data_IF_897860620008
#
_entry.id   IF_897860620008
#
_cell.length_a   1.000
_cell.length_b   1.000
_cell.length_c   1.000
_cell.angle_alpha   90.00
_cell.angle_beta   90.00
_cell.angle_gamma   90.00
#
_symmetry.space_group_name_H-M   'P 1'
#
loop_
_entity.id
_entity.type
_entity.pdbx_description
1 polymer ?
#
# COMPACT_ATOMS: atom_id res chain seq x y z
N UNK A 1 7.55 13.19 0.08
CA UNK A 1 6.99 12.98 -1.51
C UNK A 1 6.25 11.98 -0.98
N UNK A 2 5.22 12.33 -2.75
CA UNK A 2 4.02 11.51 -1.88
C UNK A 2 4.71 10.22 -3.36
N UNK A 3 4.03 9.16 -2.46
CA UNK A 3 4.68 7.76 -3.12
C UNK A 3 3.35 6.78 -3.41
N UNK A 4 3.54 6.53 -4.53
CA UNK A 4 2.64 5.88 -4.68
C UNK A 4 2.54 3.71 -4.97
N UNK A 5 1.35 3.21 -4.90
CA UNK A 5 1.82 1.76 -4.54
C UNK A 5 0.58 1.01 -5.15
N UNK A 6 0.56 0.39 -6.27
CA UNK A 6 0.07 -0.26 -7.30
C UNK A 6 -0.15 -1.58 -7.15
N UNK A 7 -1.18 -2.52 -6.71
CA UNK A 7 -1.43 -3.22 -6.49
C UNK A 7 -2.21 -4.50 -7.79
N UNK A 8 -2.34 -5.49 -7.99
CA UNK A 8 -2.41 -6.25 -8.80
C UNK A 8 -3.46 -7.51 -8.30
N UNK A 9 -4.68 -7.36 -8.77
CA UNK A 9 -5.42 -8.40 -8.27
C UNK A 9 -5.84 -10.00 -9.22
N UNK A 10 -5.55 -10.85 -8.50
CA UNK A 10 -5.95 -11.97 -9.14
C UNK A 10 -7.33 -12.00 -9.53
N UNK A 11 -7.65 -11.44 -10.61
CA UNK A 11 -9.45 -11.43 -11.23
C UNK A 11 -9.88 -10.29 -10.72
N UNK A 12 -11.17 -9.38 -11.27
CA UNK A 12 -11.75 -8.41 -11.22
C UNK A 12 -13.00 -8.62 -10.17
N UNK A 13 -13.34 -7.72 -9.05
CA UNK A 13 -14.19 -8.16 -8.45
C UNK A 13 -15.93 -7.86 -9.20
N UNK A 14 -16.33 -8.63 -9.05
CA UNK A 14 -17.63 -8.27 -9.47
C UNK A 14 -19.12 -7.16 -8.77
N UNK A 15 -18.17 -6.83 -7.91
CA UNK A 15 -18.82 -5.67 -7.08
C UNK A 15 -17.80 -4.63 -6.44
N UNK A 16 -17.70 -3.60 -5.77
CA UNK A 16 -17.00 -2.59 -5.13
C UNK A 16 -16.62 -3.70 -3.85
N UNK A 17 -15.46 -3.36 -3.78
CA UNK A 17 -14.95 -4.49 -2.55
C UNK A 17 -14.15 -3.52 -2.10
N UNK A 18 -13.83 -3.23 -0.49
CA UNK A 18 -13.36 -2.29 0.40
C UNK A 18 -11.94 -3.84 1.11
N UNK A 19 -10.97 -2.96 0.32
CA UNK A 19 -9.41 -3.55 1.17
C UNK A 19 -8.84 -3.17 1.99
N UNK A 20 -8.48 -3.15 3.28
CA UNK A 20 -7.66 -2.66 3.94
C UNK A 20 -6.08 -3.09 3.73
N UNK A 21 -5.72 -1.28 3.71
CA UNK A 21 -4.26 -1.66 3.47
C UNK A 21 -3.54 -1.11 4.33
N UNK A 22 -2.58 -1.87 5.06
CA UNK A 22 -1.25 -1.48 6.21
C UNK A 22 0.02 -1.52 5.67
N UNK A 23 0.67 -0.05 5.91
CA UNK A 23 1.97 -0.07 5.34
C UNK A 23 2.53 -0.22 7.21
N UNK A 24 3.36 -0.87 7.16
CA UNK A 24 4.53 -0.83 8.17
C UNK A 24 5.94 -0.92 8.12
N UNK A 25 6.61 -0.37 8.80
CA UNK A 25 8.13 -0.44 8.78
C UNK A 25 9.07 -1.76 8.57
N UNK A 26 9.68 -1.74 7.86
CA UNK A 26 10.15 -3.18 7.52
C UNK A 26 11.55 -2.76 8.36
N UNK A 27 12.93 -2.37 6.97
CA UNK A 27 13.99 -1.44 7.59
C UNK A 27 13.78 -0.28 7.85
N UNK A 28 12.88 0.87 7.26
CA UNK A 28 12.79 2.14 7.37
C UNK A 28 12.13 2.13 8.81
N UNK A 29 12.80 3.46 9.41
CA UNK A 29 12.51 4.09 10.78
C UNK A 29 11.18 4.34 10.73
N UNK A 30 10.73 4.99 11.72
CA UNK A 30 9.56 6.02 12.12
C UNK A 30 9.55 7.68 11.16
N UNK A 31 10.90 7.80 11.21
CA UNK A 31 11.34 9.05 10.73
C UNK A 31 11.11 9.02 8.76
N UNK A 32 11.31 7.72 8.17
CA UNK A 32 10.99 7.89 7.14
C UNK A 32 10.13 7.68 6.43
N UNK A 33 8.59 7.13 7.48
CA UNK A 33 7.25 7.48 6.88
C UNK A 33 6.39 7.21 8.25
N UNK A 34 4.81 7.94 7.84
CA UNK A 34 4.07 7.31 8.76
C UNK A 34 3.67 5.96 8.57
N UNK A 35 3.35 5.01 9.87
CA UNK A 35 2.31 4.28 9.87
C UNK A 35 1.03 4.47 8.66
N UNK A 36 0.50 3.83 8.03
CA UNK A 36 -0.53 4.07 7.28
C UNK A 36 -1.26 2.74 7.05
N UNK A 37 -2.84 2.68 7.57
CA UNK A 37 -3.83 2.15 7.82
C UNK A 37 -5.30 3.08 6.60
N UNK A 38 -5.23 2.38 5.68
CA UNK A 38 -6.19 3.40 4.76
C UNK A 38 -7.12 1.97 3.92
N UNK A 39 -8.15 2.67 4.00
CA UNK A 39 -9.49 1.38 2.85
C UNK A 39 -9.40 2.10 2.14
N UNK A 40 -8.80 1.17 0.75
CA UNK A 40 -9.26 1.24 -0.65
C UNK A 40 -10.57 0.52 -1.25
N UNK A 41 -10.82 1.05 -1.86
CA UNK A 41 -12.48 0.71 -2.23
C UNK A 41 -12.04 0.33 -3.79
N UNK A 42 -11.72 -1.01 -4.43
CA UNK A 42 -11.50 -1.28 -5.33
C UNK A 42 -13.07 -1.81 -6.21
N UNK A 43 -12.90 -0.53 -7.24
CA UNK A 43 -14.53 -0.48 -7.81
C UNK A 43 -14.37 -2.08 -8.58
N UNK A 44 -15.86 -2.49 -9.13
CA UNK A 44 -16.20 -3.44 -10.20
C UNK A 44 -15.28 -3.44 -11.21
N UNK A 45 -15.11 -4.25 -11.36
CA UNK A 45 -13.84 -4.54 -13.14
C UNK A 45 -12.62 -4.29 -12.62
N UNK A 46 -12.27 -3.53 -11.53
CA UNK A 46 -11.23 -2.74 -11.62
C UNK A 46 -10.22 -3.67 -11.06
N UNK A 47 -8.99 -3.88 -11.81
CA UNK A 47 -7.40 -4.98 -11.65
C UNK A 47 -6.34 -4.49 -11.35
N UNK A 48 -6.57 -2.74 -11.50
CA UNK A 48 -5.14 -2.28 -10.75
C UNK A 48 -5.20 -0.96 -9.71
N UNK A 49 -5.83 -1.47 -8.45
CA UNK A 49 -5.98 -0.24 -7.68
C UNK A 49 -4.62 0.33 -7.01
N UNK A 50 -4.52 1.49 -7.08
CA UNK A 50 -2.95 2.27 -6.49
C UNK A 50 -3.52 2.81 -5.04
N UNK A 51 -2.30 2.57 -4.32
CA UNK A 51 -2.38 3.07 -2.68
C UNK A 51 -1.60 4.47 -2.55
N UNK A 52 -1.79 5.44 -2.51
CA UNK A 52 -0.81 6.95 -2.11
C UNK A 52 -0.36 6.96 -0.47
N UNK A 53 1.00 6.99 -0.18
CA UNK A 53 1.29 7.35 1.21
C UNK A 53 2.50 8.48 1.13
N UNK A 54 2.83 9.24 1.79
CA UNK A 54 3.85 9.75 2.37
C UNK A 54 5.09 9.12 2.63
N UNK A 55 6.27 9.58 1.94
CA UNK A 55 7.20 9.43 2.45
C UNK A 55 7.77 10.79 3.24
N UNK A 56 8.68 10.27 4.15
CA UNK A 56 9.31 11.40 5.14
C UNK A 56 10.89 11.80 4.59
N UNK A 57 10.77 12.80 3.66
CA UNK A 57 12.06 13.05 4.11
C UNK A 57 13.46 13.56 4.65
N UNK A 58 14.36 13.22 5.30
CA UNK A 58 14.94 13.05 6.86
C UNK A 58 16.07 14.50 6.48
N UNK A 59 16.16 14.24 5.18
CA UNK A 59 17.03 15.85 5.11
C UNK A 59 18.88 14.87 5.19
N UNK A 60 18.74 13.99 5.41
CA UNK A 60 20.18 13.35 5.54
C UNK A 60 20.85 12.65 4.41
N UNK A 61 22.16 13.10 3.91
CA UNK A 61 22.81 12.64 2.30
C UNK A 61 22.78 11.07 2.32
N UNK A 62 22.32 10.15 2.93
CA UNK A 62 22.48 8.73 2.69
C UNK A 62 20.76 8.11 3.08
N UNK A 63 19.82 8.30 2.25
CA UNK A 63 18.47 7.44 1.92
C UNK A 63 19.00 6.17 2.33
N UNK A 64 19.46 5.19 2.81
CA UNK A 64 19.78 3.91 2.91
C UNK A 64 18.81 2.94 2.00
N UNK A 65 19.17 2.02 1.30
CA UNK A 65 17.88 1.37 0.63
C UNK A 65 17.03 0.43 1.51
N UNK A 66 15.68 1.07 2.35
CA UNK A 66 15.03 0.55 3.13
C UNK A 66 13.53 -0.01 2.60
N UNK A 67 13.59 -1.08 3.35
CA UNK A 67 11.96 -2.10 2.89
C UNK A 67 10.63 -1.39 3.74
N UNK A 68 9.69 -1.49 3.00
CA UNK A 68 8.42 -1.36 3.74
C UNK A 68 7.54 -2.56 3.66
N UNK A 69 6.99 -2.97 4.41
CA UNK A 69 6.37 -4.17 4.52
C UNK A 69 4.52 -3.93 4.87
N UNK A 70 3.98 -4.21 3.12
CA UNK A 70 2.39 -4.16 2.70
C UNK A 70 1.84 -4.93 3.66
N UNK A 71 0.65 -4.89 4.37
CA UNK A 71 -0.45 -5.91 4.84
C UNK A 71 -1.74 -5.48 4.26
N UNK A 72 -2.48 -6.88 3.83
CA UNK A 72 -3.78 -6.36 3.00
C UNK A 72 -4.79 -7.73 3.66
N UNK A 73 -5.55 -6.83 3.73
CA UNK A 73 -6.92 -7.58 4.70
C UNK A 73 -8.04 -7.45 4.28
N UNK A 74 -9.05 -8.35 3.39
CA UNK A 74 -10.16 -7.89 2.78
C UNK A 74 -10.73 -9.24 2.17
N UNK A 75 -12.04 -9.58 1.58
CA UNK A 75 -12.43 -10.54 1.32
C UNK A 75 -11.68 -11.51 0.37
N UNK A 76 -11.68 -12.60 0.38
CA UNK A 76 -10.92 -13.62 -0.05
C UNK A 76 -10.48 -14.04 -1.34
N UNK A 77 -11.33 -12.88 -2.23
CA UNK A 77 -11.08 -12.84 -3.44
C UNK A 77 -10.37 -11.89 -3.97
N UNK A 78 -10.07 -11.07 -3.32
CA UNK A 78 -8.52 -10.29 -3.33
C UNK A 78 -7.43 -10.74 -3.09
N UNK A 79 -6.00 -10.82 -3.65
CA UNK A 79 -5.10 -11.65 -3.28
C UNK A 79 -3.79 -10.94 -3.87
N UNK A 80 -2.75 -10.32 -3.48
CA UNK A 80 -1.67 -10.25 -3.88
C UNK A 80 -0.70 -11.35 -4.78
N UNK A 81 -0.27 -11.17 -6.06
CA UNK A 81 0.65 -12.02 -6.62
C UNK A 81 1.64 -11.40 -6.49
#
# INVERSE_FOLDING_TARGET
MLQEICLTTVGSPAVDTVLTVSVTHGTAGPEDFDLITTQVTITENMTEPCVSYQAIADGLGLEGVENLTLSLSGPPNVQLT
#
